data_IF_472978422723
#
_entry.id   IF_472978422723
#
_cell.length_a   1.000
_cell.length_b   1.000
_cell.length_c   1.000
_cell.angle_alpha   90.00
_cell.angle_beta   90.00
_cell.angle_gamma   90.00
#
_symmetry.space_group_name_H-M   'P 1'
#
loop_
_entity.id
_entity.type
_entity.pdbx_description
1 polymer ?
#
# COMPACT_ATOMS: atom_id res chain seq x y z
N UNK A 1 10.75 18.70 -23.78
CA UNK A 1 9.55 18.87 -22.96
C UNK A 1 9.11 17.29 -22.35
N UNK A 2 8.59 17.28 -20.77
CA UNK A 2 7.95 15.77 -20.19
C UNK A 2 6.83 15.74 -21.30
N UNK A 3 7.16 14.11 -21.33
CA UNK A 3 6.18 13.77 -22.48
C UNK A 3 4.42 14.09 -21.54
N UNK A 4 3.58 14.04 -21.92
CA UNK A 4 2.12 14.13 -21.51
C UNK A 4 1.67 13.10 -21.04
N UNK A 5 0.88 12.16 -20.41
CA UNK A 5 0.55 11.20 -19.79
C UNK A 5 -1.02 11.02 -20.43
N UNK A 6 -1.81 9.86 -20.76
CA UNK A 6 -2.35 9.40 -21.36
C UNK A 6 -3.37 10.74 -21.52
N UNK A 7 -3.34 10.61 -20.01
CA UNK A 7 -4.93 11.62 -19.98
C UNK A 7 -5.15 12.91 -20.25
N UNK A 8 -3.57 13.36 -19.86
CA UNK A 8 -3.32 15.22 -20.97
C UNK A 8 -3.47 14.61 -22.51
N UNK A 9 -3.00 13.84 -22.81
CA UNK A 9 -3.06 13.59 -24.25
C UNK A 9 -4.65 13.74 -24.43
N UNK A 10 -5.35 13.40 -24.32
CA UNK A 10 -6.74 13.10 -24.57
C UNK A 10 -7.41 14.47 -24.51
N UNK A 11 -6.65 15.08 -23.21
CA UNK A 11 -7.36 16.77 -22.97
C UNK A 11 -7.32 17.89 -24.20
N UNK A 12 -6.21 17.18 -24.22
CA UNK A 12 -4.99 18.15 -25.42
C UNK A 12 -6.10 17.84 -26.67
N UNK A 13 -6.69 16.98 -27.36
CA UNK A 13 -6.84 16.30 -28.11
C UNK A 13 -8.49 17.25 -28.41
N UNK A 14 -9.42 17.79 -27.12
CA UNK A 14 -10.70 18.13 -26.70
C UNK A 14 -9.89 19.80 -26.71
N UNK A 15 -8.82 20.06 -25.92
CA UNK A 15 -8.32 21.38 -26.35
C UNK A 15 -8.56 21.85 -28.11
N UNK A 16 -6.98 21.33 -28.49
CA UNK A 16 -7.19 21.38 -29.81
C UNK A 16 -8.70 20.90 -30.94
N UNK A 17 -9.40 20.82 -30.52
CA UNK A 17 -10.65 20.34 -31.14
C UNK A 17 -11.40 21.87 -30.52
N UNK A 18 -11.35 22.52 -29.85
CA UNK A 18 -11.67 23.97 -28.99
C UNK A 18 -11.05 24.68 -29.54
N UNK A 19 -10.20 25.07 -29.91
CA UNK A 19 -9.24 25.59 -30.33
C UNK A 19 -9.20 25.73 -31.88
N UNK A 20 -9.44 24.95 -32.92
CA UNK A 20 -9.60 25.00 -34.18
C UNK A 20 -11.28 25.54 -34.57
N UNK A 21 -12.09 24.97 -33.32
CA UNK A 21 -13.59 25.06 -33.77
C UNK A 21 -14.13 26.99 -33.48
N UNK A 22 -13.53 27.15 -32.83
CA UNK A 22 -13.39 28.54 -32.20
C UNK A 22 -12.45 29.33 -33.06
N UNK A 23 -11.70 29.07 -33.43
CA UNK A 23 -10.87 29.72 -34.49
C UNK A 23 -9.82 30.75 -34.19
N UNK A 24 -9.34 30.01 -32.34
CA UNK A 24 -8.99 30.62 -31.67
C UNK A 24 -6.93 30.67 -31.69
N UNK A 25 -6.89 31.51 -31.06
CA UNK A 25 -4.50 31.36 -31.13
C UNK A 25 -3.92 30.36 -30.34
N UNK A 26 -4.87 30.19 -29.03
CA UNK A 26 -4.45 29.53 -27.83
C UNK A 26 -5.65 28.64 -26.90
N UNK A 27 -5.73 27.46 -26.88
CA UNK A 27 -6.37 26.87 -25.68
C UNK A 27 -5.48 26.26 -24.61
N UNK A 28 -6.11 26.08 -23.61
CA UNK A 28 -5.45 25.21 -22.11
C UNK A 28 -6.59 24.96 -21.24
N UNK A 29 -6.25 24.00 -20.66
CA UNK A 29 -6.48 23.66 -19.03
C UNK A 29 -6.12 23.96 -18.31
N UNK A 30 -6.73 24.68 -17.29
CA UNK A 30 -5.80 25.46 -15.82
C UNK A 30 -6.87 24.08 -14.72
N UNK A 31 -5.90 23.93 -13.58
CA UNK A 31 -5.98 23.55 -12.40
C UNK A 31 -6.21 25.13 -11.28
N UNK A 32 -6.46 24.93 -10.44
CA UNK A 32 -7.02 25.70 -9.16
C UNK A 32 -6.77 25.09 -7.88
N UNK A 33 -5.18 25.96 -7.25
CA UNK A 33 -5.20 25.32 -5.68
C UNK A 33 -5.81 26.21 -4.94
N UNK A 34 -6.34 27.23 -5.01
CA UNK A 34 -6.70 28.69 -4.18
C UNK A 34 -5.98 29.76 -4.21
N UNK A 35 -4.77 29.04 -4.43
CA UNK A 35 -3.67 30.60 -4.67
C UNK A 35 -3.17 30.46 -6.07
N UNK A 36 -2.65 29.25 -6.37
CA UNK A 36 -1.91 29.58 -8.00
C UNK A 36 -2.68 29.06 -8.68
N UNK A 37 -3.03 29.78 -10.22
CA UNK A 37 -3.50 28.78 -11.35
C UNK A 37 -2.31 28.38 -12.32
N UNK A 38 -2.69 26.73 -12.65
CA UNK A 38 -1.60 26.02 -13.36
C UNK A 38 -1.75 25.95 -14.67
N UNK A 39 -1.35 26.34 -15.66
CA UNK A 39 -1.87 26.12 -16.73
C UNK A 39 -1.21 25.01 -17.02
N UNK A 40 -2.10 23.75 -17.19
CA UNK A 40 -1.40 22.10 -17.34
C UNK A 40 -1.43 21.84 -18.57
N UNK A 41 -2.23 22.15 -18.94
CA UNK A 41 -2.59 21.54 -20.88
C UNK A 41 -2.37 22.51 -21.81
N UNK A 42 -1.55 22.92 -22.30
CA UNK A 42 -1.64 24.33 -24.05
C UNK A 42 -1.67 23.48 -25.10
N UNK A 43 -2.41 24.33 -25.55
CA UNK A 43 -2.53 23.50 -27.23
C UNK A 43 -2.39 25.23 -28.03
N UNK A 44 -1.29 25.71 -28.30
CA UNK A 44 -1.20 27.02 -28.96
C UNK A 44 -0.31 26.85 -30.53
N UNK A 45 -0.78 27.74 -31.23
CA UNK A 45 0.30 28.24 -32.37
C UNK A 45 1.46 28.84 -32.11
N UNK A 46 1.75 29.54 -30.84
CA UNK A 46 2.56 30.29 -30.23
C UNK A 46 3.32 28.98 -29.49
N UNK A 47 4.71 29.17 -28.94
CA UNK A 47 5.38 28.02 -28.73
C UNK A 47 5.80 28.25 -26.93
N UNK A 48 4.19 28.28 -26.55
CA UNK A 48 3.96 28.52 -24.93
C UNK A 48 4.24 27.01 -24.15
N UNK A 49 5.06 26.65 -23.36
CA UNK A 49 5.00 25.06 -22.53
C UNK A 49 4.11 25.13 -21.65
N UNK A 50 3.55 24.06 -21.36
CA UNK A 50 2.88 23.45 -20.33
C UNK A 50 3.37 23.89 -19.33
N UNK A 51 2.73 23.83 -18.26
CA UNK A 51 2.79 24.28 -16.47
C UNK A 51 3.32 25.30 -16.09
N UNK A 52 3.07 26.33 -16.87
CA UNK A 52 2.99 28.04 -16.66
C UNK A 52 2.02 27.99 -15.63
N UNK A 53 2.57 29.07 -14.85
CA UNK A 53 1.75 29.10 -13.29
C UNK A 53 1.40 31.03 -13.12
N UNK A 54 0.46 30.97 -12.29
CA UNK A 54 0.27 32.81 -12.24
C UNK A 54 -0.49 32.95 -11.06
N UNK A 55 -0.75 33.90 -10.42
CA UNK A 55 -1.31 33.96 -9.43
C UNK A 55 -2.62 33.75 -9.71
N UNK A 56 -3.63 33.23 -8.91
CA UNK A 56 -4.92 32.90 -9.00
C UNK A 56 -6.10 34.09 -9.27
N UNK A 57 -6.02 34.89 -7.74
CA UNK A 57 -6.69 35.92 -7.83
C UNK A 57 -6.68 36.77 -8.50
N UNK A 58 -5.68 36.94 -10.01
CA UNK A 58 -4.86 38.24 -10.58
C UNK A 58 -6.18 37.39 -12.20
N UNK A 59 -6.11 35.94 -12.39
CA UNK A 59 -6.32 34.99 -13.50
C UNK A 59 -7.69 36.04 -14.27
N UNK A 60 -7.66 36.01 -15.46
CA UNK A 60 -8.90 36.02 -16.10
C UNK A 60 -10.12 34.82 -15.68
N UNK A 61 -9.86 33.72 -15.66
CA UNK A 61 -10.50 32.63 -15.10
C UNK A 61 -11.33 32.84 -13.49
N UNK A 62 -10.07 33.35 -12.49
CA UNK A 62 -10.71 33.26 -11.68
C UNK A 62 -11.91 34.54 -11.36
N UNK A 63 -11.58 35.83 -12.45
CA UNK A 63 -12.25 36.73 -12.52
C UNK A 63 -13.38 36.41 -13.20
N UNK A 64 -14.12 35.40 -14.02
CA UNK A 64 -15.08 34.79 -14.71
C UNK A 64 -15.81 33.62 -13.82
N UNK A 65 -15.18 32.72 -12.81
CA UNK A 65 -15.31 32.00 -11.67
C UNK A 65 -16.42 32.97 -10.56
N UNK A 66 -15.88 33.83 -10.06
CA UNK A 66 -16.23 34.98 -9.15
C UNK A 66 -17.59 35.78 -9.78
N UNK A 67 -17.74 36.00 -11.43
CA UNK A 67 -19.16 36.35 -11.74
C UNK A 67 -18.32 38.31 -12.02
N UNK A 68 -17.05 38.28 -12.08
CA UNK A 68 -16.50 39.83 -12.09
C UNK A 68 -16.51 39.76 -13.78
N UNK A 69 -16.15 39.06 -14.63
CA UNK A 69 -16.53 38.96 -16.01
C UNK A 69 -17.28 37.68 -16.41
N UNK A 70 -17.80 37.96 -17.77
CA UNK A 70 -18.59 37.11 -18.15
C UNK A 70 -17.52 35.89 -19.15
N UNK A 71 -17.99 34.86 -18.80
CA UNK A 71 -17.46 33.70 -19.50
C UNK A 71 -17.15 33.72 -21.16
N UNK A 72 -17.55 34.91 -21.58
CA UNK A 72 -17.84 35.04 -23.40
C UNK A 72 -17.41 36.66 -23.78
N UNK A 73 -15.97 36.71 -23.78
CA UNK A 73 -15.21 38.32 -23.91
C UNK A 73 -14.54 38.23 -25.41
N UNK A 74 -15.90 38.88 -26.28
CA UNK A 74 -15.16 38.97 -27.72
C UNK A 74 -14.28 39.91 -28.32
N UNK A 75 -14.47 40.80 -26.87
CA UNK A 75 -13.33 41.94 -27.01
C UNK A 75 -12.78 42.32 -25.57
N UNK A 76 -11.79 42.10 -24.54
CA UNK A 76 -11.07 42.36 -24.15
C UNK A 76 -11.39 44.09 -23.53
N UNK A 77 -11.15 44.35 -24.70
CA UNK A 77 -10.91 46.25 -24.70
C UNK A 77 -12.17 47.06 -24.16
N UNK A 78 -13.22 46.36 -23.90
CA UNK A 78 -14.66 46.55 -23.69
C UNK A 78 -14.63 46.17 -22.43
N UNK A 79 -14.15 45.32 -21.43
CA UNK A 79 -14.25 45.22 -19.83
C UNK A 79 -12.96 45.85 -19.29
N UNK A 80 -13.21 46.94 -18.76
CA UNK A 80 -12.39 47.54 -17.81
C UNK A 80 -11.67 46.91 -16.65
N UNK A 81 -12.87 46.24 -16.51
CA UNK A 81 -12.14 44.65 -15.03
C UNK A 81 -10.92 43.87 -15.55
N UNK A 82 -11.34 43.53 -16.67
CA UNK A 82 -10.32 42.72 -17.86
C UNK A 82 -9.24 43.71 -18.02
N UNK A 83 -9.18 44.85 -18.31
CA UNK A 83 -7.62 45.32 -18.35
C UNK A 83 -6.44 45.95 -17.67
N UNK A 84 -7.31 45.36 -15.92
CA UNK A 84 -6.77 45.58 -15.12
C UNK A 84 -5.71 44.04 -14.69
N UNK A 85 -6.36 43.09 -15.25
CA UNK A 85 -5.42 41.28 -15.14
C UNK A 85 -4.22 41.80 -16.01
N UNK A 86 -3.27 40.67 -15.54
CA UNK A 86 -2.09 40.14 -16.43
C UNK A 86 -2.19 40.07 -17.59
N UNK A 87 -3.54 38.91 -17.84
CA UNK A 87 -3.64 38.62 -18.90
C UNK A 87 -4.19 39.44 -20.24
N UNK A 88 -4.12 40.65 -20.06
CA UNK A 88 -4.70 42.03 -21.21
C UNK A 88 -3.13 42.39 -21.52
N UNK A 89 -2.06 42.34 -20.61
CA UNK A 89 -0.80 42.61 -20.68
C UNK A 89 -0.13 41.91 -22.11
N UNK A 90 -0.63 40.78 -21.42
CA UNK A 90 -0.19 39.19 -22.71
C UNK A 90 -1.08 39.46 -23.90
N UNK A 91 -1.63 40.35 -24.29
CA UNK A 91 -2.28 40.79 -25.62
C UNK A 91 -3.50 39.44 -25.94
N UNK A 92 -3.64 39.34 -25.08
CA UNK A 92 -5.60 38.60 -24.89
C UNK A 92 -5.96 39.51 -25.70
N UNK A 93 -7.43 39.38 -26.62
CA UNK A 93 -8.34 40.30 -27.16
C UNK A 93 -9.48 39.89 -27.35
N UNK A 94 -9.68 38.47 -27.20
CA UNK A 94 -10.74 37.48 -26.99
C UNK A 94 -10.36 36.58 -26.46
N UNK A 95 -11.50 35.99 -24.98
CA UNK A 95 -11.39 35.55 -24.30
C UNK A 95 -12.40 34.66 -24.21
N UNK A 96 -12.39 33.54 -23.64
CA UNK A 96 -13.68 32.62 -23.71
C UNK A 96 -13.08 31.16 -22.35
N UNK A 97 -14.00 30.98 -21.34
CA UNK A 97 -13.70 30.18 -20.31
C UNK A 97 -15.18 29.43 -19.44
N UNK A 98 -15.04 28.44 -19.55
CA UNK A 98 -15.55 27.31 -18.52
C UNK A 98 -15.36 26.64 -17.27
N UNK A 99 -15.92 26.23 -16.06
CA UNK A 99 -15.08 25.71 -14.90
C UNK A 99 -15.37 24.46 -15.15
N UNK A 100 -14.12 23.99 -14.86
CA UNK A 100 -14.11 22.21 -14.85
C UNK A 100 -14.41 21.57 -13.73
N UNK A 101 -15.70 20.83 -13.76
CA UNK A 101 -16.11 20.55 -12.62
C UNK A 101 -16.37 19.07 -12.72
N UNK A 102 -15.25 18.75 -11.52
CA UNK A 102 -15.16 17.01 -10.99
C UNK A 102 -16.70 16.71 -10.06
N UNK A 103 -16.89 15.02 -10.58
CA UNK A 103 -18.54 14.57 -10.49
C UNK A 103 -18.79 14.70 -8.60
N UNK A 104 -18.06 15.16 -8.06
CA UNK A 104 -18.17 15.60 -6.81
C UNK A 104 -18.62 17.10 -6.40
N UNK A 105 -18.95 17.87 -7.50
CA UNK A 105 -19.01 19.17 -7.64
C UNK A 105 -18.15 20.31 -7.32
N UNK A 106 -16.84 19.90 -7.18
CA UNK A 106 -15.50 20.72 -7.02
C UNK A 106 -14.91 21.39 -8.08
N UNK A 107 -14.53 22.48 -7.95
CA UNK A 107 -13.99 23.07 -9.27
C UNK A 107 -12.61 22.61 -9.54
N UNK A 108 -12.12 22.25 -10.27
CA UNK A 108 -10.77 21.09 -10.37
C UNK A 108 -9.84 23.05 -11.20
N UNK A 109 -10.69 23.57 -12.20
CA UNK A 109 -10.12 24.89 -12.71
C UNK A 109 -10.87 25.26 -13.90
N UNK A 110 -10.08 25.95 -15.28
CA UNK A 110 -10.95 26.36 -15.95
C UNK A 110 -10.29 25.76 -17.28
N UNK A 111 -11.49 25.47 -18.42
CA UNK A 111 -11.09 25.16 -20.22
C UNK A 111 -10.97 26.08 -20.72
N UNK A 112 -10.06 26.72 -21.56
CA UNK A 112 -10.02 28.08 -21.76
C UNK A 112 -9.97 28.18 -23.38
N UNK A 113 -10.05 29.40 -23.77
CA UNK A 113 -10.04 29.61 -25.16
C UNK A 113 -9.34 31.14 -25.47
N UNK A 114 -8.58 31.85 -25.94
CA UNK A 114 -7.86 33.13 -26.07
C UNK A 114 -7.84 32.69 -27.73
N UNK A 115 -7.82 34.14 -27.91
CA UNK A 115 -7.38 34.98 -29.46
C UNK A 115 -6.90 36.12 -29.24
N UNK A 116 -5.31 36.33 -30.06
CA UNK A 116 -4.76 37.49 -30.16
C UNK A 116 -5.71 38.42 -30.80
N UNK A 117 -6.63 38.49 -31.42
CA UNK A 117 -7.59 38.78 -31.91
C UNK A 117 -9.02 39.52 -31.28
N UNK A 118 -9.38 40.46 -31.25
CA UNK A 118 -11.38 40.40 -31.54
C UNK A 118 -11.98 39.65 -31.94
N UNK A 119 -12.72 39.11 -31.49
CA UNK A 119 -13.45 38.04 -31.73
C UNK A 119 -15.41 38.68 -32.19
N UNK A 120 -16.19 39.01 -32.89
CA UNK A 120 -17.28 39.40 -32.35
C UNK A 120 -18.42 38.58 -32.64
N UNK A 121 -17.86 37.45 -33.53
CA UNK A 121 -17.93 36.00 -33.25
C UNK A 121 -18.80 35.03 -32.14
N UNK A 122 -17.66 35.41 -30.98
CA UNK A 122 -17.74 34.82 -30.08
C UNK A 122 -18.99 34.53 -29.48
N UNK A 123 -19.82 33.58 -28.98
CA UNK A 123 -21.38 33.98 -28.71
C UNK A 123 -20.75 32.65 -27.60
N UNK A 124 -22.45 32.62 -26.59
CA UNK A 124 -22.83 31.65 -25.93
C UNK A 124 -22.71 30.19 -26.40
N UNK A 125 -23.03 30.30 -27.59
CA UNK A 125 -23.32 28.88 -28.48
C UNK A 125 -21.71 28.05 -28.11
N UNK A 126 -20.61 29.04 -28.47
CA UNK A 126 -18.74 28.56 -28.33
C UNK A 126 -19.17 28.24 -26.46
N UNK A 127 -19.60 29.56 -25.84
CA UNK A 127 -19.40 28.80 -24.69
C UNK A 127 -20.13 27.21 -23.86
N UNK A 128 -21.06 26.99 -24.79
CA UNK A 128 -21.89 25.88 -24.74
C UNK A 128 -20.95 24.53 -25.18
N UNK A 129 -20.86 24.74 -26.33
CA UNK A 129 -19.22 23.66 -26.92
C UNK A 129 -18.45 23.49 -25.97
N UNK A 130 -17.37 24.62 -25.27
CA UNK A 130 -16.44 24.90 -24.16
C UNK A 130 -16.66 23.67 -22.88
N UNK A 131 -18.46 24.15 -22.31
CA UNK A 131 -18.75 23.66 -21.78
C UNK A 131 -19.13 21.80 -21.43
N UNK A 132 -19.21 20.99 -23.21
CA UNK A 132 -19.19 20.06 -23.42
C UNK A 132 -18.14 19.47 -23.32
N UNK A 133 -17.26 20.13 -23.94
CA UNK A 133 -15.41 19.87 -23.88
C UNK A 133 -14.94 19.79 -22.62
N UNK A 134 -15.04 21.09 -21.81
CA UNK A 134 -14.94 20.78 -20.03
C UNK A 134 -15.05 19.40 -19.59
N UNK A 135 -16.61 19.18 -19.61
CA UNK A 135 -17.11 18.16 -18.84
C UNK A 135 -16.57 16.93 -19.60
N UNK A 136 -16.31 16.39 -21.07
CA UNK A 136 -15.22 15.51 -21.38
C UNK A 136 -14.18 15.40 -20.81
N UNK A 137 -13.52 16.39 -20.64
CA UNK A 137 -12.14 17.28 -19.71
C UNK A 137 -11.66 16.30 -18.61
N UNK A 138 -13.08 17.13 -17.65
CA UNK A 138 -13.07 16.38 -16.19
C UNK A 138 -13.50 14.95 -16.07
N UNK A 139 -14.41 14.23 -16.90
CA UNK A 139 -14.31 12.55 -17.02
C UNK A 139 -12.67 12.22 -17.16
N UNK A 140 -12.43 12.37 -17.86
CA UNK A 140 -10.96 12.12 -18.26
C UNK A 140 -9.79 12.42 -17.27
N UNK A 141 -9.63 13.23 -16.64
CA UNK A 141 -8.90 13.68 -15.47
C UNK A 141 -9.30 12.99 -14.39
N UNK A 142 -10.35 12.98 -13.87
CA UNK A 142 -10.80 12.33 -12.69
C UNK A 142 -10.03 11.59 -11.79
N UNK A 143 -10.17 10.14 -12.53
CA UNK A 143 -9.16 9.61 -12.23
C UNK A 143 -7.76 9.64 -11.52
N UNK A 144 -7.32 10.59 -12.51
CA UNK A 144 -6.02 10.78 -12.16
C UNK A 144 -5.67 12.02 -10.77
N UNK A 145 -7.08 13.07 -10.97
CA UNK A 145 -6.94 13.47 -9.63
C UNK A 145 -7.09 12.86 -8.29
N UNK A 146 -8.23 12.21 -8.70
CA UNK A 146 -8.89 11.36 -7.33
C UNK A 146 -7.55 10.39 -6.87
N UNK A 147 -6.61 9.62 -7.29
CA UNK A 147 -5.65 8.73 -7.29
C UNK A 147 -4.29 9.63 -6.21
N UNK A 148 -3.67 11.05 -7.06
CA UNK A 148 -3.26 12.33 -6.73
C UNK A 148 -3.46 12.30 -5.17
N UNK A 149 -4.94 12.79 -5.03
CA UNK A 149 -4.99 13.27 -3.98
C UNK A 149 -5.23 12.09 -2.65
N UNK A 150 -5.47 11.06 -3.28
CA UNK A 150 -5.39 9.71 -2.54
C UNK A 150 -3.98 9.90 -1.60
N UNK A 151 -3.11 9.95 -2.78
CA UNK A 151 -1.67 9.66 -2.67
C UNK A 151 -1.00 10.58 -1.88
N UNK A 152 -1.30 11.89 -1.83
CA UNK A 152 -1.03 13.23 -1.22
C UNK A 152 -1.70 12.56 0.30
N UNK A 153 -2.90 12.41 0.66
CA UNK A 153 -3.20 12.04 1.65
C UNK A 153 -2.76 10.54 2.79
N UNK A 154 -2.64 9.91 2.07
CA UNK A 154 -1.19 8.82 2.58
C UNK A 154 0.06 9.21 3.09
N UNK A 155 0.45 10.22 1.89
CA UNK A 155 2.33 10.85 2.28
C UNK A 155 2.15 11.55 3.23
N UNK A 156 1.06 12.46 3.27
CA UNK A 156 0.70 13.55 4.65
C UNK A 156 0.21 12.79 5.90
N UNK A 157 0.07 11.12 5.93
CA UNK A 157 -0.07 10.49 6.61
C UNK A 157 1.22 9.74 7.61
N UNK A 158 1.69 9.35 6.48
CA UNK A 158 3.13 8.33 6.48
C UNK A 158 4.10 9.00 6.84
N UNK A 159 4.69 10.37 6.77
CA UNK A 159 5.79 10.85 6.81
C UNK A 159 5.81 11.19 7.80
N UNK A 160 4.97 11.76 9.30
CA UNK A 160 5.06 11.77 10.43
C UNK A 160 5.25 10.62 11.46
N UNK A 161 4.92 9.76 10.64
CA UNK A 161 5.04 8.51 11.57
C UNK A 161 6.87 7.96 11.07
N UNK A 162 7.31 8.33 9.64
CA UNK A 162 8.12 7.81 9.31
C UNK A 162 9.82 8.73 10.08
N UNK A 163 9.17 10.19 10.35
CA UNK A 163 10.07 10.33 11.03
C UNK A 163 10.23 10.26 12.38
N UNK A 164 9.20 9.41 13.30
CA UNK A 164 9.26 8.97 14.62
C UNK A 164 10.14 7.71 14.34
N UNK A 165 10.74 7.16 13.24
CA UNK A 165 11.27 5.74 12.89
C UNK A 165 10.33 4.66 13.11
N UNK A 166 9.35 4.86 12.36
CA UNK A 166 8.28 3.56 11.94
C UNK A 166 7.25 3.32 12.77
N UNK A 167 6.02 2.25 12.43
CA UNK A 167 5.58 1.59 12.82
C UNK A 167 6.39 1.27 14.62
N UNK A 168 5.26 1.32 15.71
CA UNK A 168 5.22 0.33 17.15
C UNK A 168 5.33 -1.07 16.36
N UNK A 169 6.07 -1.65 16.84
CA UNK A 169 6.40 -3.40 17.35
C UNK A 169 6.12 -3.83 18.40
N UNK A 170 5.15 -4.79 18.44
CA UNK A 170 4.82 -5.66 19.45
C UNK A 170 5.22 -7.24 19.15
N UNK A 171 5.20 -7.47 20.60
CA UNK A 171 5.60 -9.20 19.85
C UNK A 171 4.66 -10.15 20.51
N UNK A 172 4.19 -11.24 19.53
CA UNK A 172 3.40 -12.20 19.73
C UNK A 172 3.86 -13.41 19.88
N UNK A 173 3.83 -14.25 20.84
CA UNK A 173 4.50 -15.42 21.59
C UNK A 173 4.16 -16.66 19.95
N UNK A 174 5.48 -17.54 19.93
CA UNK A 174 5.49 -18.65 18.98
C UNK A 174 6.20 -19.62 20.25
N UNK A 175 5.28 -20.62 20.20
CA UNK A 175 5.11 -21.47 21.99
C UNK A 175 4.96 -23.26 21.11
N UNK A 176 5.73 -24.01 21.97
CA UNK A 176 5.89 -25.14 21.40
C UNK A 176 4.79 -26.08 22.47
N UNK A 177 4.16 -26.45 21.48
CA UNK A 177 2.68 -27.05 21.31
C UNK A 177 2.94 -28.35 22.66
N UNK A 178 4.15 -29.20 22.63
CA UNK A 178 3.95 -30.45 23.72
C UNK A 178 4.68 -29.89 25.34
N UNK A 179 5.37 -28.73 25.48
CA UNK A 179 6.18 -27.94 26.60
C UNK A 179 5.35 -26.59 27.05
N UNK A 180 4.65 -25.92 26.16
CA UNK A 180 4.18 -25.08 26.77
C UNK A 180 5.47 -23.72 26.58
N UNK A 181 6.40 -24.11 26.28
CA UNK A 181 7.50 -23.20 26.10
C UNK A 181 7.63 -22.16 25.67
N UNK A 182 7.95 -20.19 25.30
CA UNK A 182 7.85 -19.71 24.18
C UNK A 182 9.48 -20.48 23.67
N UNK A 183 9.26 -20.40 22.54
CA UNK A 183 10.20 -20.27 21.50
C UNK A 183 11.13 -19.78 20.83
N UNK A 184 10.21 -18.29 20.26
CA UNK A 184 10.48 -17.15 19.80
C UNK A 184 9.05 -16.20 19.61
N UNK A 185 9.24 -14.96 19.08
CA UNK A 185 8.10 -14.68 18.84
C UNK A 185 7.93 -13.91 17.53
N UNK A 186 7.27 -13.57 16.89
CA UNK A 186 7.03 -12.87 15.75
C UNK A 186 7.10 -11.07 16.17
N UNK A 187 7.27 -10.17 15.78
CA UNK A 187 7.52 -9.03 15.55
C UNK A 187 6.26 -8.22 14.54
N UNK A 188 5.11 -7.44 15.12
CA UNK A 188 4.03 -7.31 14.34
C UNK A 188 4.11 -6.40 14.72
N UNK A 189 4.02 -5.10 13.42
CA UNK A 189 3.50 -3.86 13.08
C UNK A 189 2.23 -3.27 13.39
N UNK A 190 2.56 -2.21 14.61
CA UNK A 190 1.43 -1.68 15.00
C UNK A 190 1.58 -0.05 14.98
N UNK A 191 -0.04 0.89 14.03
CA UNK A 191 -0.10 2.13 13.21
C UNK A 191 -0.64 2.95 14.62
N UNK A 192 -1.03 4.24 14.29
CA UNK A 192 -1.88 5.01 14.84
C UNK A 192 -3.26 4.29 14.80
N UNK A 193 -4.05 3.98 16.09
CA UNK A 193 -5.52 3.54 16.39
C UNK A 193 -6.18 4.53 15.36
N UNK A 194 -5.67 5.90 15.38
CA UNK A 194 -7.00 6.58 14.99
C UNK A 194 -6.72 6.75 13.16
N UNK A 195 -5.99 5.93 13.01
CA UNK A 195 -5.90 5.22 11.22
C UNK A 195 -7.17 4.77 10.94
N UNK A 196 -7.89 4.16 12.02
CA UNK A 196 -8.99 3.18 11.66
C UNK A 196 -8.63 1.92 10.23
N UNK A 197 -7.06 1.82 10.55
CA UNK A 197 -6.46 0.79 9.28
C UNK A 197 -5.66 -0.68 10.01
N UNK A 198 -5.48 -1.65 9.38
CA UNK A 198 -5.07 -3.00 10.00
C UNK A 198 -3.55 -2.58 9.34
N UNK A 199 -2.79 -3.40 10.07
CA UNK A 199 -1.10 -3.30 9.30
C UNK A 199 -1.25 -3.32 7.73
N UNK A 200 -1.53 -4.35 7.07
CA UNK A 200 -1.40 -4.56 6.07
C UNK A 200 -2.28 -3.46 5.11
N UNK A 201 -3.29 -2.72 4.96
CA UNK A 201 -3.87 -1.79 4.47
C UNK A 201 -2.25 -0.08 4.25
N UNK A 202 -1.84 -0.48 5.75
CA UNK A 202 -0.84 0.53 5.68
C UNK A 202 0.35 0.23 5.54
N UNK A 203 0.52 -0.89 5.12
CA UNK A 203 1.66 -1.15 3.96
C UNK A 203 1.32 -1.01 2.53
N UNK A 204 0.07 -1.18 2.49
CA UNK A 204 -0.84 -1.52 0.52
C UNK A 204 -0.51 0.23 0.49
N UNK A 205 -1.17 1.13 1.27
CA UNK A 205 -0.87 2.73 1.39
C UNK A 205 0.62 3.06 0.78
N UNK A 206 1.68 2.62 1.80
CA UNK A 206 2.84 2.88 1.60
C UNK A 206 3.20 2.23 0.10
N UNK A 207 2.61 0.89 -0.43
CA UNK A 207 3.34 0.62 -1.61
C UNK A 207 2.33 1.61 -2.81
N UNK A 208 1.25 2.32 -2.55
CA UNK A 208 0.96 2.97 -3.41
C UNK A 208 1.42 4.68 -3.70
N UNK A 209 2.29 4.28 -2.90
CA UNK A 209 3.53 5.93 -3.25
C UNK A 209 4.45 5.33 -3.06
N UNK A 210 5.27 4.33 -3.52
CA UNK A 210 6.60 3.62 -3.30
C UNK A 210 7.60 3.88 -2.10
N UNK A 211 6.62 3.87 -0.90
CA UNK A 211 7.64 3.82 0.35
C UNK A 211 7.09 2.72 0.98
N UNK A 212 6.60 1.08 0.73
CA UNK A 212 6.61 0.30 1.18
C UNK A 212 7.88 -0.57 2.04
N UNK A 213 9.01 -0.15 1.11
CA UNK A 213 10.64 -0.67 1.65
C UNK A 213 11.18 0.29 2.85
N UNK A 214 10.69 1.54 2.15
CA UNK A 214 11.22 2.23 3.90
C UNK A 214 10.52 2.22 4.42
N UNK A 215 9.43 1.82 4.81
CA UNK A 215 8.77 1.22 6.04
C UNK A 215 8.70 0.20 6.51
N UNK A 216 8.79 -1.07 5.87
CA UNK A 216 8.87 -2.27 5.61
C UNK A 216 10.44 -1.94 6.39
N UNK A 217 11.72 -1.62 6.23
CA UNK A 217 12.84 -1.23 6.89
C UNK A 217 12.99 -0.48 8.25
N UNK A 218 12.25 0.10 8.36
CA UNK A 218 12.03 1.42 9.42
C UNK A 218 11.38 0.01 10.81
N UNK A 219 10.41 -0.72 10.06
CA UNK A 219 9.71 -2.14 11.00
C UNK A 219 10.74 -2.85 11.42
N UNK A 220 11.60 -3.08 10.80
CA UNK A 220 12.37 -4.33 11.05
C UNK A 220 13.68 -3.42 11.81
N UNK A 221 13.78 -2.41 12.13
CA UNK A 221 14.77 -1.89 12.68
C UNK A 221 14.09 -1.55 14.12
N UNK A 222 12.90 -1.22 14.03
CA UNK A 222 11.74 -1.53 15.56
C UNK A 222 11.98 -2.93 16.42
N UNK A 223 12.26 -3.55 15.30
CA UNK A 223 11.59 -5.39 15.38
C UNK A 223 13.37 -5.81 16.60
N UNK A 224 14.37 -5.10 15.79
CA UNK A 224 15.16 -5.55 16.11
C UNK A 224 16.04 -5.02 17.52
N UNK A 225 15.65 -3.88 17.66
CA UNK A 225 15.83 -3.13 19.14
C UNK A 225 15.04 -4.27 20.31
N UNK A 226 14.29 -5.05 20.11
CA UNK A 226 13.73 -5.92 20.74
C UNK A 226 14.48 -7.62 21.24
N UNK A 227 15.56 -7.33 20.15
CA UNK A 227 16.47 -8.73 20.71
C UNK A 227 17.39 -9.05 21.67
N UNK A 228 17.36 -7.97 22.03
CA UNK A 228 18.18 -7.66 23.38
C UNK A 228 17.27 -7.93 24.81
N UNK A 229 16.32 -7.70 24.99
CA UNK A 229 14.89 -7.71 25.72
C UNK A 229 14.70 -9.25 25.91
N UNK A 230 14.35 -10.34 25.04
CA UNK A 230 13.48 -11.26 25.17
C UNK A 230 14.31 -11.96 24.72
N UNK A 231 14.36 -13.61 25.07
CA UNK A 231 15.23 -14.94 24.64
C UNK A 231 14.47 -15.61 23.68
N UNK A 232 15.13 -16.59 22.68
CA UNK A 232 14.66 -17.11 22.08
C UNK A 232 14.63 -16.32 20.21
N UNK A 233 13.99 -16.72 19.18
CA UNK A 233 14.26 -16.12 18.00
C UNK A 233 13.22 -15.03 18.32
N UNK A 234 13.45 -13.84 17.37
CA UNK A 234 12.60 -13.06 16.68
C UNK A 234 11.99 -13.19 15.45
N UNK A 235 10.61 -13.63 14.70
CA UNK A 235 10.15 -13.64 13.12
C UNK A 235 10.04 -11.86 13.03
N UNK A 236 10.49 -12.13 11.65
CA UNK A 236 10.17 -10.89 10.63
C UNK A 236 9.69 -10.84 9.53
N UNK A 237 8.64 -10.15 9.59
CA UNK A 237 7.61 -10.22 8.09
C UNK A 237 8.98 -9.47 6.83
N UNK A 238 9.08 -9.46 6.31
CA UNK A 238 9.58 -8.92 5.00
C UNK A 238 9.38 -9.29 3.47
N UNK A 239 9.18 -8.20 2.44
CA UNK A 239 8.66 -8.14 1.53
C UNK A 239 10.44 -9.23 0.02
N UNK A 240 10.06 -9.66 -0.49
CA UNK A 240 10.66 -10.12 -1.62
C UNK A 240 12.09 -8.55 -2.60
N UNK A 241 10.85 -7.61 -2.37
CA UNK A 241 11.54 -6.20 -3.01
C UNK A 241 12.44 -5.67 -1.90
N UNK A 242 11.91 -5.51 -0.22
CA UNK A 242 12.91 -4.82 0.32
C UNK A 242 13.69 -5.59 0.33
N UNK A 243 13.85 -7.37 0.91
CA UNK A 243 15.15 -7.74 0.77
C UNK A 243 15.63 -7.61 -0.73
N UNK A 244 15.22 -6.92 -1.70
CA UNK A 244 16.30 -7.19 -2.76
C UNK A 244 16.90 -5.59 -2.60
N UNK A 245 17.20 -4.81 -2.14
CA UNK A 245 17.20 -3.17 -1.59
C UNK A 245 18.78 -3.56 -0.99
N UNK A 246 19.03 -2.46 -1.54
CA UNK A 246 21.02 -2.67 -0.61
C UNK A 246 21.09 -2.11 0.20
N UNK A 247 19.58 -1.00 0.87
CA UNK A 247 19.58 -1.13 2.50
C UNK A 247 19.17 -2.48 3.53
N UNK A 248 17.93 -3.18 3.12
CA UNK A 248 17.81 -4.19 3.95
C UNK A 248 18.38 -5.56 3.30
N UNK A 249 19.45 -5.69 2.70
CA UNK A 249 20.45 -6.58 2.92
C UNK A 249 21.48 -5.78 3.76
N UNK A 250 22.19 -4.89 3.81
CA UNK A 250 22.79 -4.22 4.82
C UNK A 250 22.65 -3.93 6.17
N UNK A 251 20.79 -4.37 6.64
CA UNK A 251 20.21 -4.27 7.83
C UNK A 251 20.70 -5.71 8.66
N UNK A 252 20.13 -6.11 7.63
CA UNK A 252 19.92 -7.70 7.92
C UNK A 252 21.39 -8.58 8.29
N UNK A 253 22.51 -8.22 7.63
CA UNK A 253 23.95 -8.33 7.31
C UNK A 253 24.13 -8.06 9.10
N UNK A 254 23.58 -7.13 9.54
CA UNK A 254 23.98 -6.99 11.37
C UNK A 254 23.14 -7.19 12.66
N UNK A 255 22.63 -7.73 11.74
CA UNK A 255 21.75 -8.87 12.96
C UNK A 255 22.50 -9.98 13.72
N UNK A 256 22.15 -10.62 14.76
CA UNK A 256 22.70 -12.03 15.24
C UNK A 256 21.44 -12.73 14.30
N UNK A 257 21.79 -13.29 12.94
CA UNK A 257 20.47 -14.04 12.06
C UNK A 257 20.62 -15.35 12.42
N UNK A 258 21.32 -15.84 13.78
CA UNK A 258 20.96 -17.49 14.31
C UNK A 258 19.30 -17.58 15.19
N UNK A 259 19.25 -15.97 15.31
CA UNK A 259 18.14 -15.60 16.10
C UNK A 259 16.53 -14.66 15.72
N UNK A 260 17.61 -14.57 14.32
CA UNK A 260 16.35 -14.77 12.98
C UNK A 260 15.56 -15.42 12.42
N UNK A 261 14.39 -15.26 12.14
CA UNK A 261 13.18 -16.29 11.31
C UNK A 261 12.89 -14.87 10.29
N UNK A 262 13.06 -15.13 9.02
CA UNK A 262 12.71 -14.22 8.29
C UNK A 262 11.75 -14.48 7.54
N UNK A 263 10.13 -14.10 7.18
CA UNK A 263 9.03 -14.47 7.04
C UNK A 263 8.68 -13.89 5.83
N UNK A 264 8.37 -14.63 4.40
CA UNK A 264 7.61 -14.51 3.49
C UNK A 264 6.63 -14.61 3.26
N UNK A 265 5.31 -13.78 3.22
CA UNK A 265 4.33 -14.17 2.55
C UNK A 265 3.68 -15.03 1.59
N UNK A 266 3.15 -15.61 1.11
CA UNK A 266 2.78 -16.72 0.10
C UNK A 266 1.97 -15.21 -0.53
N UNK A 267 1.09 -14.29 -0.10
CA UNK A 267 1.19 -13.27 -1.82
C UNK A 267 1.92 -12.52 -2.12
N UNK A 268 3.09 -12.18 -1.77
CA UNK A 268 4.10 -11.43 -2.37
C UNK A 268 4.77 -12.10 -3.26
N UNK A 269 3.97 -11.53 -4.73
CA UNK A 269 4.92 -12.39 -5.78
C UNK A 269 6.41 -12.04 -6.09
N UNK A 270 6.99 -13.63 -6.35
CA UNK A 270 8.52 -13.77 -6.49
C UNK A 270 8.82 -14.53 -8.11
N UNK A 271 9.59 -13.18 -8.42
CA UNK A 271 9.09 -13.26 -10.12
C UNK A 271 10.71 -13.96 -10.58
N UNK A 272 12.14 -13.88 -9.67
CA UNK A 272 13.01 -14.37 -10.10
C UNK A 272 13.50 -15.45 -8.38
N UNK A 273 13.04 -16.52 -8.38
CA UNK A 273 13.81 -17.58 -7.33
C UNK A 273 14.97 -18.13 -7.57
N UNK A 274 15.97 -17.73 -8.54
CA UNK A 274 17.50 -17.88 -8.19
C UNK A 274 18.02 -16.72 -7.86
N UNK A 275 17.81 -15.21 -7.90
CA UNK A 275 18.03 -14.44 -7.51
C UNK A 275 17.54 -14.26 -6.19
N UNK A 276 16.61 -14.81 -5.72
CA UNK A 276 16.09 -14.80 -4.11
C UNK A 276 17.03 -16.01 -3.23
N UNK A 277 17.31 -16.83 -3.68
CA UNK A 277 18.16 -17.91 -3.22
C UNK A 277 19.63 -17.34 -3.05
N UNK A 278 19.75 -17.01 -4.09
CA UNK A 278 21.33 -16.04 -4.00
C UNK A 278 21.27 -15.17 -3.28
N UNK A 279 20.36 -14.47 -2.67
CA UNK A 279 20.26 -13.48 -1.56
C UNK A 279 20.08 -13.89 -0.14
N UNK A 280 19.55 -15.35 -0.22
CA UNK A 280 19.22 -15.62 0.73
C UNK A 280 19.83 -16.73 1.78
N UNK A 281 21.25 -17.44 0.71
CA UNK A 281 22.65 -18.45 0.97
C UNK A 281 22.97 -17.51 1.75
N UNK A 282 23.94 -16.36 1.98
CA UNK A 282 24.64 -15.44 2.52
C UNK A 282 24.02 -15.97 4.10
N UNK A 283 22.67 -15.39 4.18
CA UNK A 283 21.88 -14.92 5.51
C UNK A 283 21.65 -16.35 6.13
N UNK A 284 21.66 -17.62 5.69
CA UNK A 284 21.12 -19.04 6.00
C UNK A 284 22.36 -19.28 6.45
N UNK A 285 23.51 -19.01 5.69
CA UNK A 285 25.01 -19.50 6.00
C UNK A 285 25.36 -19.17 7.63
N UNK A 286 24.71 -18.11 7.71
CA UNK A 286 24.97 -17.59 9.42
C UNK A 286 24.31 -17.63 10.17
N UNK A 287 23.03 -18.62 9.76
CA UNK A 287 22.23 -19.22 10.43
C UNK A 287 20.61 -18.69 10.76
N UNK A 288 20.46 -17.77 9.79
CA UNK A 288 19.26 -17.12 9.56
C UNK A 288 18.13 -17.98 9.25
N UNK A 289 16.96 -18.16 9.68
CA UNK A 289 15.83 -19.25 9.11
C UNK A 289 14.74 -18.57 8.58
N UNK A 290 14.21 -19.57 7.21
CA UNK A 290 13.46 -19.13 6.55
C UNK A 290 11.95 -19.39 6.73
N UNK A 291 11.30 -18.26 7.21
CA UNK A 291 9.48 -18.84 7.38
C UNK A 291 8.49 -18.47 5.96
N UNK A 292 8.10 -19.12 5.21
CA UNK A 292 6.72 -19.11 4.40
C UNK A 292 5.67 -18.70 5.19
N UNK A 293 4.90 -18.03 5.29
CA UNK A 293 3.91 -17.67 6.44
C UNK A 293 2.49 -17.35 5.26
N UNK A 294 1.63 -17.91 5.61
CA UNK A 294 0.32 -17.99 5.16
C UNK A 294 -0.16 -19.01 4.20
N UNK A 295 0.41 -20.07 4.88
CA UNK A 295 0.31 -21.27 3.82
C UNK A 295 -1.12 -22.04 4.34
N UNK A 296 -2.10 -22.18 3.11
CA UNK A 296 -2.91 -22.53 2.90
C UNK A 296 -4.29 -21.63 2.83
N UNK A 297 -3.54 -20.31 2.93
CA UNK A 297 -4.77 -19.14 2.29
C UNK A 297 -5.10 -19.13 0.80
N UNK A 298 -4.03 -19.87 0.08
CA UNK A 298 -4.11 -20.08 -1.27
C UNK A 298 -3.68 -20.66 -2.22
N UNK A 299 -3.14 -20.98 -3.37
CA UNK A 299 -2.60 -22.22 -4.22
C UNK A 299 -0.60 -21.59 -3.97
N UNK A 300 -0.43 -20.50 -4.20
CA UNK A 300 1.18 -20.04 -3.94
C UNK A 300 2.14 -20.70 -3.18
N UNK A 301 1.91 -21.18 -2.22
CA UNK A 301 2.38 -21.77 -1.56
C UNK A 301 3.24 -22.82 -1.34
N UNK A 302 2.64 -23.64 -1.81
CA UNK A 302 3.71 -25.21 -2.69
C UNK A 302 4.82 -24.45 -3.31
N UNK A 303 4.58 -23.42 -4.72
CA UNK A 303 5.81 -23.05 -5.44
C UNK A 303 6.52 -22.06 -4.11
N UNK A 304 6.25 -21.39 -3.43
CA UNK A 304 7.57 -21.06 -2.59
C UNK A 304 8.14 -21.85 -1.73
N UNK A 305 7.64 -23.04 -1.48
CA UNK A 305 8.28 -24.40 -0.37
C UNK A 305 9.47 -24.78 -0.99
N UNK A 306 8.99 -25.60 -2.92
CA UNK A 306 9.74 -26.34 -3.51
C UNK A 306 10.95 -25.00 -3.66
N UNK A 307 10.37 -23.94 -3.73
CA UNK A 307 11.56 -22.85 -4.42
C UNK A 307 12.86 -22.63 -3.47
N UNK A 308 11.93 -22.33 -2.06
CA UNK A 308 12.94 -22.03 -0.73
C UNK A 308 13.25 -23.01 -0.28
N UNK A 309 13.07 -23.80 -0.03
CA UNK A 309 13.08 -25.14 0.85
C UNK A 309 13.25 -24.35 2.39
N UNK A 310 12.18 -23.75 2.89
CA UNK A 310 11.64 -23.10 4.06
C UNK A 310 12.11 -24.05 5.83
N UNK A 311 13.07 -23.31 6.42
CA UNK A 311 12.73 -24.13 7.79
C UNK A 311 11.57 -24.08 8.71
N UNK A 312 10.67 -22.64 8.28
CA UNK A 312 9.40 -22.86 8.95
C UNK A 312 8.58 -22.72 8.48
N UNK A 313 6.98 -23.44 7.74
CA UNK A 313 5.86 -23.16 7.15
C UNK A 313 5.28 -22.84 8.59
N UNK A 314 4.75 -21.53 8.42
CA UNK A 314 2.87 -21.28 9.31
C UNK A 314 1.85 -21.57 8.76
N UNK A 315 1.18 -22.13 9.51
CA UNK A 315 0.03 -22.70 8.57
C UNK A 315 -1.54 -21.38 8.87
N UNK A 316 -1.89 -20.97 8.05
CA UNK A 316 -2.82 -19.74 8.24
C UNK A 316 -3.94 -20.21 9.03
N UNK A 317 -3.97 -18.80 9.84
CA UNK A 317 -5.52 -19.10 10.44
C UNK A 317 -6.74 -19.64 10.07
N UNK A 318 -6.60 -19.85 8.61
CA UNK A 318 -8.18 -20.29 8.17
C UNK A 318 -8.10 -21.91 8.08
N UNK A 319 -6.97 -22.58 8.19
CA UNK A 319 -6.98 -24.02 8.02
C UNK A 319 -6.55 -24.85 9.66
N UNK A 320 -6.57 -23.82 10.70
CA UNK A 320 -6.05 -24.03 11.98
C UNK A 320 -7.18 -23.38 13.14
N UNK A 321 -7.92 -22.50 13.06
CA UNK A 321 -9.32 -22.23 13.57
C UNK A 321 -10.46 -23.23 13.85
N UNK A 322 -10.78 -23.50 14.64
CA UNK A 322 -12.03 -24.69 14.66
C UNK A 322 -11.94 -25.97 14.00
N UNK A 323 -10.52 -26.40 14.15
CA UNK A 323 -9.71 -27.71 13.44
C UNK A 323 -10.43 -28.75 14.89
N UNK A 324 -10.38 -28.93 15.93
CA UNK A 324 -11.15 -29.59 16.88
C UNK A 324 -12.38 -29.76 16.54
N UNK A 325 -13.64 -29.17 15.66
CA UNK A 325 -14.49 -29.34 15.30
C UNK A 325 -14.89 -30.01 14.04
N UNK A 326 -13.72 -29.81 13.01
CA UNK A 326 -13.42 -30.09 11.61
C UNK A 326 -12.92 -31.12 11.07
N UNK A 327 -13.31 -32.19 10.96
CA UNK A 327 -12.48 -33.37 10.63
C UNK A 327 -11.84 -33.14 9.34
N UNK A 328 -12.24 -32.49 8.03
CA UNK A 328 -11.57 -32.02 6.86
C UNK A 328 -10.73 -31.28 7.33
N UNK A 329 -10.32 -29.48 8.07
CA UNK A 329 -9.06 -29.43 8.18
C UNK A 329 -7.70 -30.22 9.11
N UNK A 330 -8.84 -30.59 10.20
CA UNK A 330 -7.98 -32.29 11.04
C UNK A 330 -6.96 -32.48 9.80
N UNK A 331 -7.49 -33.84 8.85
CA UNK A 331 -7.11 -34.24 7.88
C UNK A 331 -6.02 -33.18 6.85
N UNK A 332 -6.42 -31.80 7.17
CA UNK A 332 -5.49 -31.09 5.78
C UNK A 332 -4.02 -30.78 6.68
N UNK A 333 -4.12 -30.72 7.62
CA UNK A 333 -3.04 -29.81 8.83
C UNK A 333 -2.32 -31.03 9.17
N UNK A 334 -2.52 -32.41 9.24
CA UNK A 334 -1.80 -33.62 9.24
C UNK A 334 -1.25 -33.66 8.30
N UNK A 335 -2.01 -33.43 6.68
CA UNK A 335 -1.14 -33.39 5.52
C UNK A 335 -0.01 -32.29 5.00
N UNK A 336 -0.47 -31.17 5.66
CA UNK A 336 0.92 -30.14 5.12
C UNK A 336 1.80 -30.61 6.29
N UNK A 337 1.42 -30.77 7.60
CA UNK A 337 2.64 -31.58 8.79
C UNK A 337 2.97 -32.55 8.45
N UNK A 338 2.88 -33.86 7.66
CA UNK A 338 3.87 -34.47 6.99
C UNK A 338 4.67 -33.92 5.94
N UNK A 339 3.86 -33.25 4.74
CA UNK A 339 4.78 -32.75 4.08
C UNK A 339 5.78 -31.81 4.49
N UNK A 340 5.83 -30.79 5.56
CA UNK A 340 6.73 -29.96 6.25
C UNK A 340 8.14 -30.85 6.74
N UNK A 341 7.59 -31.95 7.41
CA UNK A 341 8.06 -32.74 8.33
C UNK A 341 9.56 -33.84 7.05
N UNK A 342 8.58 -34.19 5.67
CA UNK A 342 9.50 -34.68 4.63
C UNK A 342 10.66 -33.58 4.19
N UNK A 343 9.96 -32.29 4.09
CA UNK A 343 11.51 -31.46 3.60
C UNK A 343 12.02 -30.82 4.79
N UNK A 344 12.13 -31.25 6.21
CA UNK A 344 12.95 -30.87 7.02
C UNK A 344 12.24 -29.57 7.98
N UNK A 345 11.27 -29.32 7.31
CA UNK A 345 10.68 -27.98 8.11
C UNK A 345 10.05 -27.85 9.08
N UNK A 346 9.96 -27.01 10.16
CA UNK A 346 9.01 -26.30 11.44
C UNK A 346 7.51 -26.29 11.24
N UNK A 347 6.48 -26.79 11.82
CA UNK A 347 5.34 -26.26 11.57
C UNK A 347 5.11 -25.06 12.66
N UNK A 348 4.06 -24.05 12.42
CA UNK A 348 3.66 -23.05 13.29
C UNK A 348 2.47 -22.97 12.40
N UNK A 349 1.64 -23.40 14.04
CA UNK A 349 0.04 -23.23 13.44
C UNK A 349 -0.21 -21.76 13.63
N UNK A 350 -0.90 -20.67 13.47
CA UNK A 350 -1.14 -19.85 13.51
C UNK A 350 -3.20 -19.07 13.81
N UNK A 351 -3.21 -18.45 14.33
CA UNK A 351 -4.43 -18.37 14.89
C UNK A 351 -5.02 -19.05 16.00
N UNK A 352 -4.14 -20.05 16.85
CA UNK A 352 -5.14 -20.72 17.73
C UNK A 352 -5.67 -20.04 18.53
N UNK A 353 -7.02 -20.20 18.78
CA UNK A 353 -7.71 -19.56 19.87
C UNK A 353 -8.24 -20.51 20.91
N UNK A 354 -8.35 -21.79 21.06
CA UNK A 354 -8.77 -22.75 22.18
C UNK A 354 -7.86 -23.82 22.30
N UNK A 355 -8.24 -24.36 23.64
CA UNK A 355 -7.22 -25.25 24.10
C UNK A 355 -7.45 -26.28 23.54
N UNK A 356 -8.98 -26.57 22.90
CA UNK A 356 -9.32 -27.73 21.83
C UNK A 356 -8.13 -27.86 20.48
N UNK A 357 -8.46 -26.90 20.16
CA UNK A 357 -7.59 -26.62 18.66
C UNK A 357 -6.11 -27.14 19.05
N UNK A 358 -5.44 -26.46 20.28
CA UNK A 358 -4.16 -26.30 20.87
C UNK A 358 -3.91 -28.56 21.06
N UNK A 359 -4.83 -28.61 21.55
CA UNK A 359 -4.64 -29.97 21.73
C UNK A 359 -4.74 -31.27 20.24
N UNK A 360 -5.29 -30.93 19.24
CA UNK A 360 -5.76 -31.49 17.96
C UNK A 360 -4.67 -30.91 17.36
N UNK A 361 -4.17 -30.02 16.86
CA UNK A 361 -3.06 -29.25 16.38
C UNK A 361 -1.48 -30.29 16.85
N UNK A 362 -1.51 -30.35 18.53
CA UNK A 362 -0.50 -31.32 18.96
C UNK A 362 0.02 -32.79 18.57
N UNK A 363 -2.01 -33.14 18.55
CA UNK A 363 -2.12 -34.63 18.15
C UNK A 363 -1.44 -34.99 16.44
N UNK A 364 -1.48 -33.53 15.77
CA UNK A 364 -1.45 -34.24 14.42
C UNK A 364 -0.04 -33.77 14.09
N UNK A 365 0.87 -33.85 14.62
CA UNK A 365 1.78 -33.53 15.23
C UNK A 365 2.87 -32.25 14.32
N UNK A 366 1.99 -31.32 14.72
CA UNK A 366 2.08 -29.62 14.77
C UNK A 366 3.22 -29.01 16.04
N UNK A 367 4.24 -28.58 15.16
CA UNK A 367 4.97 -28.37 16.69
C UNK A 367 5.24 -26.98 17.38
N UNK A 368 4.99 -25.83 17.13
CA UNK A 368 4.92 -24.74 17.39
C UNK A 368 3.33 -23.79 16.98
N UNK A 369 2.92 -23.43 17.93
CA UNK A 369 1.35 -22.46 18.05
C UNK A 369 1.44 -20.85 18.28
N UNK A 370 0.97 -20.18 17.59
CA UNK A 370 0.99 -18.97 17.82
C UNK A 370 -1.09 -18.54 17.89
N UNK A 371 -1.11 -17.58 19.07
CA UNK A 371 -2.79 -17.30 19.01
C UNK A 371 -3.33 -16.88 19.85
N UNK A 372 -4.47 -16.44 20.59
CA UNK A 372 -4.91 -15.68 21.55
C UNK A 372 -4.70 -16.55 22.65
N UNK A 373 -5.34 -18.04 22.39
CA UNK A 373 -5.03 -18.76 23.30
C UNK A 373 -3.70 -18.97 24.15
N UNK A 374 -2.70 -18.23 23.63
CA UNK A 374 -1.75 -18.28 24.38
C UNK A 374 -0.71 -16.81 24.64
N UNK A 375 -1.19 -16.00 24.28
CA UNK A 375 -0.97 -14.86 24.04
C UNK A 375 -1.49 -13.44 23.00
N UNK A 376 -2.16 -12.57 23.51
CA UNK A 376 -1.84 -11.54 22.36
C UNK A 376 -0.51 -10.82 21.98
N UNK A 377 -0.55 -10.12 20.90
CA UNK A 377 0.81 -9.23 20.82
C UNK A 377 1.24 -8.41 21.91
N UNK A 378 2.02 -8.09 22.82
CA UNK A 378 2.51 -7.22 23.76
C UNK A 378 3.70 -6.70 23.77
N UNK A 379 4.45 -6.24 24.86
CA UNK A 379 5.74 -5.63 24.53
C UNK A 379 6.80 -6.46 25.13
N UNK A 380 7.61 -6.71 25.09
CA UNK A 380 9.18 -7.32 25.63
C UNK A 380 8.62 -7.55 27.18
N UNK A 381 8.54 -6.46 27.49
CA UNK A 381 8.45 -6.76 29.53
C UNK A 381 7.27 -7.58 29.62
N UNK A 382 6.14 -7.66 28.87
CA UNK A 382 5.20 -8.14 29.27
C UNK A 382 5.37 -9.89 28.48
N UNK A 383 6.23 -10.15 27.84
CA UNK A 383 6.22 -11.26 27.52
C UNK A 383 6.64 -12.45 27.89
N UNK A 384 5.50 -13.65 28.32
CA UNK A 384 5.91 -14.55 29.13
C UNK A 384 6.82 -15.68 28.05
N UNK A 385 8.03 -16.40 29.50
CA UNK A 385 8.44 -17.59 28.93
C UNK A 385 8.07 -19.39 28.63
N UNK A 386 6.81 -19.06 29.46
CA UNK A 386 6.28 -20.07 28.91
C UNK A 386 4.33 -19.90 29.28
N UNK A 387 3.74 -20.72 28.52
CA UNK A 387 1.97 -21.05 28.76
C UNK A 387 1.36 -22.48 29.23
N UNK A 388 0.27 -22.69 29.43
CA UNK A 388 -0.20 -23.23 30.04
C UNK A 388 -0.83 -24.28 28.94
N UNK A 389 -0.47 -25.84 28.72
CA UNK A 389 -0.65 -26.39 27.88
C UNK A 389 -1.46 -27.71 28.83
N UNK A 390 -2.59 -27.82 28.17
CA UNK A 390 -3.31 -29.13 28.60
C UNK A 390 -2.65 -30.48 28.44
N UNK A 391 -1.75 -31.04 29.36
CA UNK A 391 -1.28 -32.63 29.39
C UNK A 391 -2.47 -33.54 29.53
N UNK A 392 -2.95 -34.16 28.19
CA UNK A 392 -3.47 -35.75 28.46
C UNK A 392 -2.99 -36.13 29.61
N UNK A 393 -3.32 -36.88 31.22
CA UNK A 393 -3.12 -37.92 31.52
C UNK A 393 -3.02 -38.55 30.70
N UNK A 394 -1.38 -39.51 30.80
CA UNK A 394 -0.88 -41.20 29.78
C UNK A 394 -2.21 -41.84 30.33
N UNK A 395 -3.40 -42.21 29.71
CA UNK A 395 -4.21 -43.54 30.20
C UNK A 395 -3.46 -44.32 30.68
N UNK A 396 -3.99 -44.47 31.98
CA UNK A 396 -2.80 -45.62 32.69
C UNK A 396 -3.01 -47.02 31.83
N UNK A 397 -1.91 -47.82 31.22
CA UNK A 397 -1.25 -49.15 30.62
C UNK A 397 -2.23 -49.80 31.37
N UNK A 398 -3.14 -50.79 30.41
CA UNK A 398 -4.28 -52.23 31.00
C UNK A 398 -3.08 -52.45 31.60
N UNK A 399 -2.61 -53.03 32.63
CA UNK A 399 -1.79 -54.17 33.58
C UNK A 399 -2.93 -55.30 32.71
N UNK A 400 -2.34 -56.71 32.12
CA UNK A 400 -2.85 -57.64 31.88
C UNK A 400 -3.66 -58.16 33.12
N UNK A 401 -4.96 -58.56 32.84
CA UNK A 401 -5.44 -59.61 33.93
C UNK A 401 -4.73 -61.28 33.13
N UNK A 402 -3.99 -61.07 34.37
CA UNK A 402 -4.06 -62.46 34.76
C UNK A 402 -4.98 -63.45 35.10
N UNK A 403 -5.59 -64.21 34.40
CA UNK A 403 -6.60 -64.86 34.59
C UNK A 403 -5.77 -66.43 35.46
N UNK A 404 -5.93 -66.62 36.50
CA UNK A 404 -6.31 -67.96 37.20
C UNK A 404 -6.80 -69.04 36.78
N UNK A 405 -6.80 -70.72 36.97
CA UNK A 405 -7.46 -71.94 36.37
C UNK A 405 -7.32 -71.87 34.66
#
# INVERSE_FOLDING_TARGET
>A
MPERGQAEQQVAELLRTARRSLGLDLAFLSRMDGTVQHLEVIESELPLPDGMTQPQETSFCQAIIDGVLPAVIPDVAEFPAALRLPGAELGIRSFISVPVQLSDGTVYGTFCGAGLTADPRLTERDRALMQVLAQAAAMIMEPDVRQRRRNAEIEARLRPLMRRGGPMVLLQPIVDLATGRRVGAEALSRFPQEWHRPPDECFADAEAIDERESLEIAALHRAATHLSAVSGYIAMNISPATLFTAEGRRFLERLPLERIVLELSEHDPIHDYDHLRGVLAPLRARGMRLAIDDVGAGFSSLRHIVATAPDVIKLDRSIVSGVAGDHVLSVVVRALTDLAGAVGATVVAEGVETAADAATLAHAGVHLGQGWHFDRATTPADLRDSYPVKREAALPQSSGSTRPA
#
